data_IF_239309656259
#
_entry.id   IF_239309656259
#
_cell.length_a   1.000
_cell.length_b   1.000
_cell.length_c   1.000
_cell.angle_alpha   90.00
_cell.angle_beta   90.00
_cell.angle_gamma   90.00
#
_symmetry.space_group_name_H-M   'P 1'
#
loop_
_entity.id
_entity.type
_entity.pdbx_description
1 polymer ?
#
# COMPACT_ATOMS: atom_id res chain seq x y z
N UNK A 1 57.29 17.65 -47.35
CA UNK A 1 55.70 16.72 -47.21
C UNK A 1 55.54 16.55 -45.63
N UNK A 2 54.64 16.50 -45.70
CA UNK A 2 54.00 16.50 -43.86
C UNK A 2 53.41 15.39 -43.52
N UNK A 3 54.18 14.48 -42.18
CA UNK A 3 53.03 13.34 -42.11
C UNK A 3 51.93 13.29 -41.23
N UNK A 4 51.13 13.01 -42.00
CA UNK A 4 49.60 12.76 -40.65
C UNK A 4 49.66 11.65 -39.97
N UNK A 5 49.55 11.71 -38.82
CA UNK A 5 49.55 10.10 -38.28
C UNK A 5 47.78 10.59 -37.58
N UNK A 6 47.45 9.66 -37.79
CA UNK A 6 45.93 9.43 -37.14
C UNK A 6 45.70 8.39 -36.14
N UNK A 7 46.02 8.53 -35.06
CA UNK A 7 45.61 7.48 -33.69
C UNK A 7 44.34 7.17 -33.98
N UNK A 8 44.11 5.41 -33.58
CA UNK A 8 42.69 4.83 -34.16
C UNK A 8 42.22 4.19 -32.78
N UNK A 9 40.97 4.20 -32.27
CA UNK A 9 41.07 3.84 -31.07
C UNK A 9 40.63 2.52 -30.84
N UNK A 10 41.07 1.68 -29.74
CA UNK A 10 40.60 0.33 -29.77
C UNK A 10 39.55 -0.05 -28.60
N UNK A 11 39.03 -1.17 -28.16
CA UNK A 11 37.99 -1.01 -27.40
C UNK A 11 38.14 -2.03 -26.34
N UNK A 12 39.09 -0.98 -25.41
CA UNK A 12 39.70 -1.12 -24.09
C UNK A 12 39.18 -0.66 -22.82
N UNK A 13 38.11 -0.18 -22.76
CA UNK A 13 37.23 0.29 -21.93
C UNK A 13 36.19 -0.58 -21.78
N UNK A 14 35.06 -0.41 -20.59
CA UNK A 14 33.78 -1.24 -21.22
C UNK A 14 32.87 0.06 -20.36
N UNK A 15 31.24 -0.62 -20.90
CA UNK A 15 30.72 0.56 -20.44
C UNK A 15 30.48 0.52 -18.91
N UNK A 16 30.27 1.59 -17.97
CA UNK A 16 29.90 1.95 -16.30
C UNK A 16 28.76 2.48 -16.42
N UNK A 17 28.15 2.18 -15.26
CA UNK A 17 26.63 2.57 -15.01
C UNK A 17 27.00 3.69 -14.07
N UNK A 18 26.29 5.14 -14.25
CA UNK A 18 27.21 6.16 -13.26
C UNK A 18 25.07 7.03 -13.14
N UNK A 19 23.79 6.66 -13.16
CA UNK A 19 22.39 6.27 -12.57
C UNK A 19 22.25 5.80 -11.52
N UNK A 20 21.63 6.22 -10.75
CA UNK A 20 21.37 5.14 -9.49
C UNK A 20 21.04 3.57 -9.92
N UNK A 21 20.68 3.25 -8.80
CA UNK A 21 20.67 1.95 -8.79
C UNK A 21 19.08 1.27 -7.96
N UNK A 22 18.60 2.53 -7.76
CA UNK A 22 17.35 2.42 -6.91
C UNK A 22 16.32 3.53 -7.35
N UNK A 23 14.78 2.97 -7.47
CA UNK A 23 14.18 3.85 -7.80
C UNK A 23 12.44 4.12 -6.94
N UNK A 24 11.44 4.59 -7.48
CA UNK A 24 10.39 4.00 -6.81
C UNK A 24 9.32 5.07 -8.01
N UNK A 25 8.00 3.98 -8.21
CA UNK A 25 6.97 4.58 -8.68
C UNK A 25 5.51 3.89 -7.74
N UNK A 26 4.67 4.89 -8.12
CA UNK A 26 3.05 4.20 -7.59
C UNK A 26 2.93 3.29 -8.43
N UNK A 27 1.71 2.70 -7.73
CA UNK A 27 1.23 1.73 -8.15
C UNK A 27 -0.14 2.27 -9.30
N UNK A 28 -0.47 1.42 -9.64
CA UNK A 28 -1.98 2.06 -10.61
C UNK A 28 -1.27 2.90 -11.72
N UNK A 29 0.19 3.19 -11.77
CA UNK A 29 0.55 4.08 -13.30
C UNK A 29 0.35 4.18 -13.98
N UNK A 30 -0.07 4.81 -15.57
CA UNK A 30 -0.03 4.80 -16.56
C UNK A 30 1.06 3.59 -17.20
N UNK A 31 0.58 2.16 -17.69
CA UNK A 31 1.48 2.25 -18.65
C UNK A 31 2.39 3.08 -19.47
N UNK A 32 3.43 2.68 -20.35
CA UNK A 32 4.31 3.91 -20.73
C UNK A 32 5.04 4.84 -20.05
N UNK A 33 4.51 4.64 -18.80
CA UNK A 33 5.43 6.24 -17.64
C UNK A 33 6.97 5.79 -17.65
N UNK A 34 7.65 6.52 -17.99
CA UNK A 34 8.58 6.65 -17.69
C UNK A 34 9.41 6.36 -16.17
N UNK A 35 9.94 5.54 -15.44
CA UNK A 35 10.42 5.40 -13.81
C UNK A 35 11.47 6.29 -13.52
N UNK A 36 12.57 6.15 -14.50
CA UNK A 36 13.73 6.44 -14.95
C UNK A 36 15.12 6.40 -15.99
N UNK A 37 15.59 7.30 -15.94
CA UNK A 37 16.93 7.04 -17.09
C UNK A 37 18.02 6.88 -16.79
N UNK A 38 18.35 5.04 -17.06
CA UNK A 38 18.99 4.41 -16.98
C UNK A 38 20.44 5.02 -17.92
N UNK A 39 21.88 5.53 -17.26
CA UNK A 39 22.62 5.86 -17.62
C UNK A 39 23.84 5.20 -17.42
N UNK A 40 24.83 4.49 -18.66
CA UNK A 40 26.39 4.30 -18.31
C UNK A 40 26.78 4.97 -19.80
N UNK A 41 28.40 4.97 -19.21
CA UNK A 41 29.60 5.43 -20.23
C UNK A 41 30.65 4.76 -20.67
N UNK A 42 31.22 4.83 -21.57
CA UNK A 42 32.05 4.28 -22.29
C UNK A 42 32.64 5.23 -23.01
N UNK A 43 34.31 5.23 -22.44
CA UNK A 43 35.36 6.39 -22.89
C UNK A 43 35.84 6.10 -24.47
N UNK A 44 35.73 5.07 -24.74
CA UNK A 44 36.23 4.75 -26.59
C UNK A 44 35.31 5.33 -27.22
N UNK A 45 35.93 5.64 -28.32
CA UNK A 45 35.28 6.78 -29.25
C UNK A 45 34.91 5.50 -30.49
N UNK A 46 33.48 6.90 -31.26
CA UNK A 46 32.60 6.27 -31.96
C UNK A 46 31.82 4.47 -31.42
N UNK A 47 32.14 3.68 -32.07
CA UNK A 47 30.97 2.55 -32.06
C UNK A 47 31.76 1.59 -30.77
N UNK A 48 33.05 1.87 -30.18
CA UNK A 48 33.74 1.16 -29.47
C UNK A 48 32.58 2.17 -28.09
N UNK A 49 32.85 2.98 -28.04
CA UNK A 49 32.11 4.04 -26.81
C UNK A 49 30.60 4.02 -27.42
N UNK A 50 29.94 3.59 -28.25
CA UNK A 50 28.20 3.25 -28.32
C UNK A 50 27.62 2.10 -27.43
N UNK A 51 26.78 2.29 -26.21
CA UNK A 51 26.23 1.70 -25.53
C UNK A 51 24.63 1.37 -26.11
N UNK A 52 24.59 0.06 -25.96
CA UNK A 52 23.15 -0.43 -25.95
C UNK A 52 22.76 -1.11 -24.46
N UNK A 53 21.68 -0.64 -24.02
CA UNK A 53 20.81 -1.23 -22.88
C UNK A 53 20.26 -2.71 -23.24
N UNK A 54 20.04 -3.55 -22.38
CA UNK A 54 19.32 -4.67 -22.09
C UNK A 54 18.69 -4.77 -21.03
N UNK A 55 17.67 -5.15 -20.85
CA UNK A 55 16.63 -5.72 -19.59
C UNK A 55 16.74 -6.68 -19.50
N UNK A 56 17.29 -7.86 -18.54
CA UNK A 56 17.40 -9.20 -18.26
C UNK A 56 17.09 -9.26 -17.32
N UNK A 57 15.66 -9.65 -17.35
CA UNK A 57 14.60 -9.84 -16.48
C UNK A 57 13.60 -11.63 -16.76
N UNK A 58 14.04 -12.40 -15.19
CA UNK A 58 13.16 -13.88 -15.60
C UNK A 58 12.00 -13.62 -14.68
N UNK A 59 10.77 -14.03 -15.20
CA UNK A 59 10.30 -13.88 -16.22
C UNK A 59 9.49 -12.74 -16.48
N UNK A 60 8.36 -12.34 -17.31
CA UNK A 60 8.04 -11.02 -17.79
C UNK A 60 7.70 -10.30 -16.74
N UNK A 61 8.91 -9.33 -16.78
CA UNK A 61 8.34 -7.99 -15.10
C UNK A 61 7.81 -6.90 -16.04
N UNK A 62 6.81 -6.71 -15.47
CA UNK A 62 6.09 -5.29 -16.04
C UNK A 62 6.52 -3.55 -16.38
N UNK A 63 8.15 -4.19 -17.00
CA UNK A 63 8.88 -3.18 -17.42
C UNK A 63 9.75 -3.15 -18.51
N UNK A 64 10.14 -2.41 -19.14
CA UNK A 64 10.90 -2.10 -20.49
C UNK A 64 11.75 -1.45 -20.48
N UNK A 65 12.97 -1.69 -20.78
CA UNK A 65 14.16 -0.71 -20.66
C UNK A 65 14.25 -0.48 -22.66
N UNK A 66 14.31 1.22 -22.47
CA UNK A 66 14.95 1.43 -24.47
C UNK A 66 16.01 1.25 -24.71
N UNK A 67 16.48 0.55 -25.63
CA UNK A 67 17.95 -0.15 -25.68
C UNK A 67 18.77 0.97 -26.09
N UNK A 68 18.30 2.18 -26.82
CA UNK A 68 19.16 3.44 -26.85
C UNK A 68 18.98 4.65 -26.23
N UNK A 69 17.62 4.96 -25.92
CA UNK A 69 17.82 6.26 -24.96
C UNK A 69 18.09 5.29 -23.42
N UNK A 70 17.90 4.50 -22.86
CA UNK A 70 17.56 4.27 -21.70
C UNK A 70 17.18 4.31 -20.63
N UNK A 71 15.74 4.70 -21.48
CA UNK A 71 14.69 4.74 -20.50
C UNK A 71 13.49 3.81 -19.89
N UNK A 72 13.67 3.70 -18.30
CA UNK A 72 12.90 2.12 -18.24
C UNK A 72 11.54 2.96 -18.27
N UNK A 73 10.33 2.31 -18.13
CA UNK A 73 9.01 2.46 -18.68
C UNK A 73 8.65 1.24 -17.85
N UNK A 74 7.15 1.37 -17.41
CA UNK A 74 5.88 0.38 -16.76
C UNK A 74 5.23 0.03 -18.46
N UNK A 75 5.75 -1.25 -18.28
CA UNK A 75 4.63 -2.26 -19.54
C UNK A 75 3.61 -2.63 -19.00
N UNK A 76 3.33 -3.16 -17.91
CA UNK A 76 2.47 -3.85 -17.67
C UNK A 76 1.59 -3.04 -16.32
N UNK A 77 0.45 -3.55 -15.50
CA UNK A 77 0.05 -3.30 -14.28
C UNK A 77 1.11 -3.61 -12.87
N UNK A 78 0.87 -2.36 -12.51
CA UNK A 78 2.03 -2.28 -11.01
C UNK A 78 0.74 -2.46 -9.93
N UNK A 79 1.24 -3.54 -8.95
CA UNK A 79 0.07 -4.07 -7.48
C UNK A 79 0.65 -4.10 -6.51
N UNK A 80 1.02 -3.22 -5.78
CA UNK A 80 1.56 -3.29 -4.06
C UNK A 80 1.40 -4.33 -3.56
N UNK A 81 0.08 -4.40 -3.25
CA UNK A 81 -0.46 -6.04 -2.31
C UNK A 81 -0.15 -7.39 -3.29
N UNK A 82 -0.01 -7.32 -4.36
CA UNK A 82 0.44 -8.49 -5.39
C UNK A 82 2.12 -8.45 -5.09
N UNK A 83 2.71 -7.51 -5.04
CA UNK A 83 4.02 -7.17 -5.10
C UNK A 83 4.84 -6.25 -4.82
N UNK A 84 5.42 -5.71 -3.78
CA UNK A 84 5.64 -4.33 -3.55
C UNK A 84 7.41 -4.04 -4.12
N UNK A 85 8.04 -4.49 -4.68
CA UNK A 85 9.21 -4.22 -5.46
C UNK A 85 9.36 -5.39 -6.87
N UNK A 86 10.56 -5.05 -7.17
CA UNK A 86 11.35 -5.59 -8.34
C UNK A 86 12.81 -5.03 -8.24
N UNK A 87 13.58 -6.65 -8.94
CA UNK A 87 14.83 -6.06 -9.05
C UNK A 87 15.31 -6.66 -10.40
N UNK A 88 15.54 -5.42 -11.15
CA UNK A 88 15.92 -5.40 -12.43
C UNK A 88 17.27 -5.62 -13.07
N UNK A 89 17.62 -6.85 -13.31
CA UNK A 89 18.85 -7.03 -14.00
C UNK A 89 19.29 -6.35 -15.40
N UNK A 90 19.95 -5.44 -15.22
CA UNK A 90 20.10 -4.25 -16.39
C UNK A 90 21.67 -4.69 -16.73
N UNK A 91 21.82 -4.69 -18.58
CA UNK A 91 23.66 -4.95 -18.83
C UNK A 91 23.65 -3.24 -20.08
N UNK A 92 24.81 -2.68 -19.66
CA UNK A 92 25.14 -2.10 -20.85
C UNK A 92 26.14 -2.56 -21.64
N UNK A 93 26.05 -2.44 -22.77
CA UNK A 93 26.77 -3.67 -23.96
C UNK A 93 27.49 -2.32 -24.84
N UNK A 94 28.36 -2.60 -25.24
CA UNK A 94 29.40 -1.20 -26.69
C UNK A 94 28.86 -2.43 -27.34
N UNK A 95 29.28 -1.43 -29.20
CA UNK A 95 29.47 -2.46 -29.94
C UNK A 95 30.55 -2.49 -30.81
N UNK A 96 31.60 -2.44 -29.94
CA UNK A 96 32.92 -3.20 -30.64
C UNK A 96 33.21 -4.46 -30.68
N UNK A 97 34.39 -4.69 -31.20
CA UNK A 97 34.73 -6.17 -31.42
C UNK A 97 36.02 -6.89 -30.95
N UNK A 98 35.96 -7.84 -30.24
CA UNK A 98 35.05 -8.02 -28.99
C UNK A 98 33.86 -6.81 -28.82
N UNK A 99 33.17 -7.15 -28.45
CA UNK A 99 31.90 -6.33 -27.82
C UNK A 99 32.24 -6.60 -26.10
N UNK A 100 32.32 -5.92 -25.61
CA UNK A 100 32.05 -5.60 -23.66
C UNK A 100 30.89 -5.03 -23.00
N UNK A 101 30.95 -5.51 -22.00
CA UNK A 101 29.74 -5.26 -21.14
C UNK A 101 29.41 -4.91 -19.68
N UNK A 102 29.29 -4.56 -19.16
CA UNK A 102 28.62 -4.55 -17.45
C UNK A 102 27.09 -4.50 -17.41
N UNK A 103 27.01 -5.52 -15.99
CA UNK A 103 25.76 -5.68 -15.36
C UNK A 103 25.32 -4.88 -13.98
N UNK A 104 24.22 -4.28 -14.04
CA UNK A 104 23.51 -3.36 -12.45
C UNK A 104 22.42 -4.21 -12.11
N UNK A 105 22.49 -3.94 -10.79
CA UNK A 105 20.92 -4.30 -10.33
C UNK A 105 19.59 -2.94 -10.35
N UNK A 106 19.00 -2.91 -10.81
CA UNK A 106 17.94 -1.62 -10.02
C UNK A 106 17.08 -2.11 -9.80
N UNK A 107 17.11 -1.68 -8.39
CA UNK A 107 16.07 -1.77 -7.02
C UNK A 107 14.55 -0.43 -7.31
N UNK A 108 13.46 -1.54 -7.79
CA UNK A 108 12.08 -0.36 -8.16
C UNK A 108 11.79 -0.65 -7.11
N UNK A 109 10.62 0.24 -5.99
CA UNK A 109 9.99 0.09 -4.96
C UNK A 109 8.52 0.28 -5.61
N UNK A 110 7.78 -0.55 -5.02
CA UNK A 110 6.26 0.07 -5.78
C UNK A 110 5.23 1.06 -4.39
N UNK A 111 5.61 2.03 -4.67
CA UNK A 111 4.30 3.04 -3.71
C UNK A 111 3.28 2.54 -3.78
N UNK A 112 2.23 2.56 -2.53
CA UNK A 112 1.00 2.76 -1.90
C UNK A 112 0.39 3.77 -2.58
N UNK A 113 -0.49 3.67 -2.99
CA UNK A 113 -1.87 4.19 -3.14
C UNK A 113 -3.33 3.69 -2.39
N UNK A 114 -4.17 5.06 -1.77
CA UNK A 114 -5.23 4.19 -1.24
C UNK A 114 -6.30 3.71 -1.98
N UNK A 115 -6.65 2.39 -2.71
CA UNK A 115 -7.06 1.67 -3.90
C UNK A 115 -7.67 0.67 -2.94
N UNK A 116 -7.75 0.13 -1.83
CA UNK A 116 -8.12 -1.03 -1.01
C UNK A 116 -9.07 -0.15 0.01
N UNK A 117 -10.11 -0.46 0.83
CA UNK A 117 -11.00 -0.20 1.89
C UNK A 117 -10.92 -1.30 2.67
N UNK A 118 -11.55 -0.52 4.09
CA UNK A 118 -11.06 -1.37 5.02
C UNK A 118 -12.31 -2.93 5.08
N UNK A 119 -11.88 -3.90 5.44
CA UNK A 119 -12.82 -5.35 5.41
C UNK A 119 -13.31 -6.04 6.73
N UNK A 120 -14.46 -5.82 6.86
CA UNK A 120 -15.46 -6.42 8.16
C UNK A 120 -15.32 -7.98 8.09
N UNK A 121 -14.71 -9.41 8.93
CA UNK A 121 -14.93 -10.14 8.41
C UNK A 121 -15.47 -10.89 10.43
N UNK A 122 -16.42 -11.07 10.43
CA UNK A 122 -17.48 -10.75 10.34
C UNK A 122 -17.95 -9.42 9.86
N UNK A 123 -18.92 -9.69 8.75
CA UNK A 123 -19.92 -8.36 8.55
C UNK A 123 -21.12 -8.37 9.21
N UNK A 124 -21.59 -9.13 10.35
CA UNK A 124 -22.89 -8.93 11.34
C UNK A 124 -22.07 -9.89 12.49
N UNK A 125 -22.10 -9.22 13.57
CA UNK A 125 -21.47 -9.30 15.15
C UNK A 125 -23.11 -9.32 15.84
N UNK A 126 -23.04 -10.39 17.01
CA UNK A 126 -24.05 -10.48 17.86
C UNK A 126 -23.55 -11.03 19.41
N UNK A 127 -24.19 -10.36 20.79
CA UNK A 127 -23.61 -10.47 21.49
C UNK A 127 -25.13 -10.00 22.65
N UNK A 128 -24.68 -10.19 23.83
CA UNK A 128 -25.85 -10.52 24.58
C UNK A 128 -25.08 -10.01 26.30
N UNK A 129 -26.07 -8.84 26.69
CA UNK A 129 -25.17 -8.31 27.93
C UNK A 129 -25.90 -8.40 29.26
N UNK A 130 -26.07 -8.39 30.52
CA UNK A 130 -26.90 -8.45 31.76
C UNK A 130 -27.10 -6.78 31.52
N UNK A 131 -28.52 -6.53 31.70
CA UNK A 131 -28.81 -4.81 31.81
C UNK A 131 -27.71 -3.94 33.30
N UNK A 132 -27.69 -5.40 34.34
CA UNK A 132 -27.12 -4.74 35.48
C UNK A 132 -25.08 -4.93 35.41
N UNK A 133 -25.15 -5.33 33.79
CA UNK A 133 -23.63 -4.54 33.85
C UNK A 133 -22.88 -3.49 33.66
N UNK A 134 -21.78 -3.42 34.87
CA UNK A 134 -20.97 -2.30 34.93
C UNK A 134 -20.61 -1.78 33.66
N UNK A 135 -20.55 -0.40 33.89
CA UNK A 135 -20.29 0.83 32.53
C UNK A 135 -18.37 0.16 32.89
N UNK A 136 -18.31 0.40 31.57
CA UNK A 136 -16.65 -0.02 31.19
C UNK A 136 -16.93 -1.91 30.68
N UNK A 137 -17.84 -2.44 31.10
CA UNK A 137 -18.09 -3.70 30.85
C UNK A 137 -18.01 -4.43 29.28
N UNK A 138 -17.17 -5.02 29.10
CA UNK A 138 -16.96 -5.43 27.32
C UNK A 138 -17.82 -6.09 27.12
N UNK A 139 -18.34 -5.54 25.65
CA UNK A 139 -19.52 -6.58 25.05
C UNK A 139 -18.95 -7.58 24.17
N UNK A 140 -17.99 -7.33 22.99
CA UNK A 140 -17.36 -7.72 22.27
C UNK A 140 -16.25 -6.90 21.54
N UNK A 141 -15.49 -7.75 20.31
CA UNK A 141 -14.69 -6.83 19.93
C UNK A 141 -14.80 -6.88 18.46
N UNK A 142 -15.11 -6.16 17.55
CA UNK A 142 -15.32 -6.56 16.04
C UNK A 142 -13.58 -6.14 15.25
N UNK A 143 -13.68 -6.62 14.39
CA UNK A 143 -12.47 -6.89 13.42
C UNK A 143 -12.45 -6.68 11.98
N UNK A 144 -11.49 -5.74 11.47
CA UNK A 144 -11.55 -5.47 10.29
C UNK A 144 -9.98 -5.35 9.18
N UNK A 145 -9.51 -5.47 8.47
CA UNK A 145 -8.83 -5.22 7.47
C UNK A 145 -8.76 -4.99 6.53
N UNK A 146 -7.53 -3.66 6.08
CA UNK A 146 -6.96 -3.08 4.95
C UNK A 146 -5.73 -3.61 4.80
N UNK A 147 -5.47 -3.88 3.41
CA UNK A 147 -4.04 -4.36 2.86
C UNK A 147 -3.72 -3.36 2.71
N UNK A 148 -3.43 -1.91 2.03
CA UNK A 148 -2.91 -1.05 1.97
C UNK A 148 -1.82 -0.37 2.81
N UNK A 149 -0.69 0.09 2.40
CA UNK A 149 0.15 0.29 3.63
C UNK A 149 0.52 1.81 4.63
N UNK A 150 0.27 2.01 6.00
CA UNK A 150 1.38 2.66 6.64
C UNK A 150 -1.04 3.45 6.88
N UNK A 151 -0.97 4.76 6.33
CA UNK A 151 -2.09 5.43 6.72
C UNK A 151 -3.19 4.98 6.17
N UNK A 152 -2.83 4.01 4.64
CA UNK A 152 -3.82 3.88 3.74
C UNK A 152 -4.81 2.33 4.17
N UNK A 153 -3.32 1.75 4.70
CA UNK A 153 -4.19 0.54 6.16
C UNK A 153 -4.89 0.77 7.36
N UNK A 154 -4.39 1.72 7.98
CA UNK A 154 -4.46 1.44 9.33
C UNK A 154 -6.34 2.08 9.38
N UNK A 155 -6.88 1.04 10.45
CA UNK A 155 -8.28 1.27 10.67
C UNK A 155 -8.61 2.03 11.51
N UNK A 156 -9.46 3.14 11.90
CA UNK A 156 -10.33 3.73 12.87
C UNK A 156 -11.69 3.13 13.16
N UNK A 157 -12.06 2.74 14.10
CA UNK A 157 -13.22 2.27 14.58
C UNK A 157 -14.65 3.17 15.08
N UNK A 158 -16.03 3.28 14.70
CA UNK A 158 -16.60 4.09 15.39
C UNK A 158 -18.31 3.64 15.21
N UNK A 159 -18.69 3.88 16.04
CA UNK A 159 -20.27 3.48 15.95
C UNK A 159 -21.08 4.90 15.42
N UNK A 160 -21.37 4.68 14.40
CA UNK A 160 -22.06 5.75 12.92
C UNK A 160 -23.61 5.56 13.57
N UNK A 161 -23.90 4.27 13.90
CA UNK A 161 -25.63 4.52 13.71
C UNK A 161 -26.14 3.56 15.30
N UNK A 162 -27.33 3.98 15.79
CA UNK A 162 -28.00 2.84 16.53
C UNK A 162 -28.14 2.89 17.96
N UNK A 163 -27.01 3.77 18.18
CA UNK A 163 -27.19 4.40 19.95
C UNK A 163 -26.87 5.84 20.42
N UNK A 164 -27.94 6.13 19.79
CA UNK A 164 -28.47 7.76 20.12
C UNK A 164 -27.63 8.11 21.80
N UNK A 165 -28.09 7.44 22.37
CA UNK A 165 -28.05 7.51 23.84
C UNK A 165 -26.76 7.60 24.36
N UNK A 166 -26.11 7.41 23.29
CA UNK A 166 -24.24 6.45 23.84
C UNK A 166 -24.24 5.82 25.10
N UNK A 167 -25.47 4.86 24.86
CA UNK A 167 -25.17 3.92 25.65
C UNK A 167 -24.00 2.93 25.79
N UNK A 168 -23.49 2.77 24.60
CA UNK A 168 -21.77 1.93 24.31
C UNK A 168 -20.72 3.03 24.13
N UNK A 169 -20.02 2.86 23.84
CA UNK A 169 -18.32 3.13 24.02
C UNK A 169 -17.88 1.89 22.68
N UNK A 170 -16.95 2.54 21.70
CA UNK A 170 -15.99 1.65 20.95
C UNK A 170 -14.51 2.28 21.06
N UNK A 171 -13.54 1.22 21.24
CA UNK A 171 -12.17 1.93 20.92
C UNK A 171 -12.16 1.99 19.60
N UNK A 172 -11.45 3.12 19.23
CA UNK A 172 -11.14 3.29 17.97
C UNK A 172 -9.90 2.56 17.44
N UNK A 173 -9.00 2.06 17.94
CA UNK A 173 -7.64 1.74 17.39
C UNK A 173 -7.88 -0.24 17.87
N UNK A 174 -9.13 -0.70 18.52
CA UNK A 174 -9.39 -1.82 18.63
C UNK A 174 -10.12 -2.73 18.11
N UNK A 175 -10.91 -1.84 17.84
CA UNK A 175 -12.91 -2.37 18.13
C UNK A 175 -13.53 -2.87 19.32
N UNK A 176 -13.03 -2.06 19.90
CA UNK A 176 -13.55 -3.42 21.86
C UNK A 176 -14.86 -2.44 21.93
N UNK A 177 -15.90 -2.73 22.14
CA UNK A 177 -17.24 -2.48 22.12
C UNK A 177 -17.64 -2.18 23.96
N UNK A 178 -17.77 -1.40 24.39
CA UNK A 178 -18.30 -1.69 26.35
C UNK A 178 -19.27 -0.76 26.29
N UNK A 179 -19.91 -1.02 27.65
CA UNK A 179 -21.08 -0.56 27.95
C UNK A 179 -20.65 0.82 28.48
N UNK A 180 -21.13 2.13 27.83
CA UNK A 180 -20.91 3.48 28.33
C UNK A 180 -21.71 4.26 29.45
N UNK A 181 -22.56 3.39 29.39
CA UNK A 181 -24.01 4.09 30.88
C UNK A 181 -24.88 2.81 31.22
N UNK A 182 -25.68 2.93 32.34
CA UNK A 182 -26.51 1.89 32.59
C UNK A 182 -27.43 1.27 31.82
N UNK A 183 -27.40 0.45 31.54
CA UNK A 183 -28.66 -0.55 30.81
C UNK A 183 -30.06 -0.83 31.64
N UNK A 184 -30.93 -0.68 30.42
CA UNK A 184 -32.05 -0.76 31.30
C UNK A 184 -33.15 -2.05 30.38
N UNK A 185 -33.26 -2.98 31.06
CA UNK A 185 -34.35 -3.56 30.02
C UNK A 185 -35.48 -3.50 29.72
N UNK A 186 -36.03 -2.97 30.45
CA UNK A 186 -37.58 -2.33 29.97
C UNK A 186 -37.94 -1.35 29.08
N UNK A 187 -36.92 -0.23 29.32
CA UNK A 187 -36.51 0.60 28.54
C UNK A 187 -36.04 0.57 27.15
N UNK A 188 -35.25 -0.05 26.57
CA UNK A 188 -34.40 -0.55 25.74
C UNK A 188 -33.73 -2.31 25.79
N UNK A 189 -33.96 -3.06 25.10
CA UNK A 189 -33.53 -4.60 25.54
C UNK A 189 -32.77 -4.91 24.28
N UNK A 190 -33.03 -4.43 22.85
CA UNK A 190 -32.05 -4.78 21.86
C UNK A 190 -31.81 -3.27 21.33
N UNK A 191 -30.39 -3.22 20.86
CA UNK A 191 -29.77 -2.41 19.81
C UNK A 191 -29.26 -3.31 18.53
N UNK A 192 -29.27 -2.42 17.56
CA UNK A 192 -28.65 -2.54 16.14
C UNK A 192 -27.70 -1.31 15.67
N UNK A 193 -26.65 -1.84 15.98
CA UNK A 193 -25.27 -0.69 16.01
C UNK A 193 -24.62 -0.82 14.46
N UNK A 194 -24.61 0.42 13.93
CA UNK A 194 -23.55 -0.07 12.30
C UNK A 194 -22.69 0.72 12.96
N UNK A 195 -21.38 -0.31 12.71
CA UNK A 195 -20.11 -0.12 13.34
C UNK A 195 -19.63 0.16 12.01
N UNK A 196 -18.55 1.20 12.19
CA UNK A 196 -17.79 1.69 10.96
C UNK A 196 -16.04 1.90 11.07
N UNK A 197 -15.69 1.36 10.01
CA UNK A 197 -14.25 0.66 10.41
C UNK A 197 -13.84 1.66 9.02
N UNK A 198 -12.85 2.51 8.88
CA UNK A 198 -12.46 3.69 8.33
C UNK A 198 -11.05 3.57 8.57
N UNK A 199 -10.26 3.87 6.66
CA UNK A 199 -8.82 4.35 6.84
C UNK A 199 -8.04 5.46 7.35
N UNK A 200 -6.95 5.84 7.51
CA UNK A 200 -5.89 7.11 7.98
C UNK A 200 -5.98 7.56 6.69
N UNK A 201 -5.98 7.32 5.51
CA UNK A 201 -5.51 8.32 4.61
C UNK A 201 -5.56 9.76 4.72
N UNK A 202 -6.50 10.08 5.44
CA UNK A 202 -6.79 11.58 5.53
C UNK A 202 -5.28 12.25 6.49
N UNK A 203 -5.00 11.27 7.25
CA UNK A 203 -3.65 11.60 8.14
C UNK A 203 -2.51 12.30 7.40
N UNK A 204 -2.50 11.84 5.94
CA UNK A 204 -1.46 12.18 5.35
C UNK A 204 -1.45 13.73 4.71
N UNK A 205 -2.82 14.18 5.08
CA UNK A 205 -2.75 15.78 4.70
C UNK A 205 -3.08 16.50 5.76
N UNK A 206 -1.99 17.47 6.34
CA UNK A 206 -1.97 18.11 7.37
C UNK A 206 -2.42 19.79 6.39
N UNK A 207 -3.08 20.16 7.62
CA UNK A 207 -3.77 21.89 6.98
C UNK A 207 -3.25 22.46 6.53
N UNK A 208 -3.17 22.95 4.82
CA UNK A 208 -2.28 23.63 4.03
C UNK A 208 -2.55 23.26 2.56
N UNK A 209 -2.90 22.46 2.23
CA UNK A 209 -3.27 22.14 1.09
C UNK A 209 -4.62 22.36 0.17
N UNK A 210 -5.15 23.39 -0.24
CA UNK A 210 -5.85 24.00 -1.58
C UNK A 210 -6.46 22.42 -2.33
N UNK A 211 -7.20 21.27 -1.10
CA UNK A 211 -8.41 20.47 -1.67
C UNK A 211 -7.75 19.75 -3.26
N UNK A 212 -8.12 18.11 -2.89
CA UNK A 212 -8.66 17.04 -3.35
C UNK A 212 -9.48 16.18 -2.32
N UNK A 213 -10.41 15.73 -2.94
CA UNK A 213 -11.36 15.05 -1.69
C UNK A 213 -10.28 14.16 -0.76
N UNK A 214 -10.81 14.35 0.74
CA UNK A 214 -10.33 13.05 1.56
C UNK A 214 -10.84 11.58 0.82
N UNK A 215 -9.79 11.10 0.39
CA UNK A 215 -9.35 9.97 -0.17
C UNK A 215 -9.57 8.60 0.91
N UNK A 216 -10.63 8.36 2.17
CA UNK A 216 -10.93 7.90 2.95
C UNK A 216 -11.79 6.64 2.58
N UNK A 217 -11.42 5.66 2.49
CA UNK A 217 -12.65 4.50 2.43
C UNK A 217 -13.05 3.93 3.85
N UNK A 218 -14.27 3.39 3.70
CA UNK A 218 -14.47 2.89 4.65
C UNK A 218 -15.69 1.56 4.63
N UNK A 219 -15.61 0.87 5.20
CA UNK A 219 -17.00 -0.54 5.69
C UNK A 219 -17.79 -0.94 6.39
N UNK A 220 -18.75 -1.27 6.68
CA UNK A 220 -19.62 -1.33 7.51
C UNK A 220 -20.35 -2.80 8.23
N UNK A 221 -20.30 -2.83 9.52
CA UNK A 221 -21.04 -4.01 9.79
C UNK A 221 -22.02 -3.82 10.92
N UNK A 222 -22.38 -4.50 11.02
CA UNK A 222 -24.10 -4.83 12.01
C UNK A 222 -23.16 -5.53 13.37
N UNK A 223 -24.11 -5.13 14.16
CA UNK A 223 -24.03 -5.49 15.61
C UNK A 223 -24.97 -5.37 16.37
N UNK A 224 -25.40 -6.61 16.74
CA UNK A 224 -26.88 -7.03 17.25
C UNK A 224 -25.94 -7.10 18.74
N UNK A 225 -27.17 -6.35 19.79
CA UNK A 225 -26.72 -6.22 21.58
C UNK A 225 -28.30 -6.42 21.89
N UNK A 226 -28.47 -7.79 22.73
CA UNK A 226 -29.48 -7.98 23.11
C UNK A 226 -29.05 -7.74 24.94
N UNK A 227 -30.12 -6.94 25.35
CA UNK A 227 -29.92 -6.90 26.78
C UNK A 227 -30.58 -7.91 27.55
N UNK A 228 -30.04 -8.37 28.66
CA UNK A 228 -30.91 -9.77 29.16
C UNK A 228 -30.97 -8.89 30.37
N UNK A 229 -32.79 -9.55 30.91
CA UNK A 229 -33.15 -9.38 32.28
C UNK A 229 -32.74 -9.81 33.04
N UNK A 230 -32.22 -9.71 34.42
CA UNK A 230 -32.22 -10.70 35.69
C UNK A 230 -33.60 -11.57 35.97
N UNK A 231 -33.21 -12.80 35.66
CA UNK A 231 -33.83 -13.88 36.45
C UNK A 231 -33.31 -13.96 37.71
N UNK A 232 -34.25 -13.53 38.50
CA UNK A 232 -34.55 -13.27 40.14
C UNK A 232 -35.45 -14.93 39.82
N UNK A 233 -33.97 -16.04 40.64
CA UNK A 233 -34.56 -17.28 40.65
C UNK A 233 -35.44 -16.66 42.29
N UNK A 234 -36.49 -16.75 42.23
CA UNK A 234 -37.31 -16.66 43.31
C UNK A 234 -37.15 -18.33 44.05
N UNK A 235 -36.03 -17.99 44.92
CA UNK A 235 -35.91 -19.95 45.86
C UNK A 235 -36.87 -19.25 46.96
N UNK A 236 -38.32 -20.04 46.49
CA UNK A 236 -39.63 -20.66 47.67
C UNK A 236 -38.72 -21.75 48.22
N UNK A 237 -38.38 -21.02 49.54
CA UNK A 237 -38.44 -21.50 51.06
C UNK A 237 -39.57 -21.86 51.96
#
# INVERSE_FOLDING_TARGET
MGVTITLKDVNDQSPMFTSSNETSVMENIPVNTVVMAVKAIDRDDGRNGYIEYILKSEPMVPFTLGSVDGLLRVSGKLDRESRSHYTLAVIARDRGDPPRSSQTKIFVKILDENDNSPMFDPKQYSASIAENASIGAMVLQVSATDIDEGANGRIRFSIAYGDDNRDFSISEDTGVVRVAKNLNYERKNRYILKIQAEDCAADLWSEGSNSLPIDTKLDMAELTITITELTIIHRYS
#
